data_IF_787892943390
#
_entry.id   IF_787892943390
#
_cell.length_a   1.000
_cell.length_b   1.000
_cell.length_c   1.000
_cell.angle_alpha   90.00
_cell.angle_beta   90.00
_cell.angle_gamma   90.00
#
_symmetry.space_group_name_H-M   'P 1'
#
loop_
_entity.id
_entity.type
_entity.pdbx_description
1 polymer ?
#
# COMPACT_ATOMS: atom_id res chain seq x y z
N UNK A 1 25.24 -46.56 -56.44
CA UNK A 1 26.35 -45.52 -55.65
C UNK A 1 25.41 -44.58 -55.15
N UNK A 2 25.60 -44.82 -53.29
CA UNK A 2 24.71 -43.85 -52.69
C UNK A 2 25.37 -42.04 -52.92
N UNK A 3 24.59 -41.17 -53.28
CA UNK A 3 24.68 -39.77 -52.91
C UNK A 3 23.52 -38.90 -52.14
N UNK A 4 24.00 -38.50 -50.72
CA UNK A 4 23.53 -38.06 -49.98
C UNK A 4 22.60 -36.54 -50.30
N UNK A 5 21.06 -36.57 -49.41
CA UNK A 5 20.60 -35.26 -49.29
C UNK A 5 20.59 -34.77 -48.17
N UNK A 6 21.74 -34.35 -47.96
CA UNK A 6 21.49 -33.37 -46.41
C UNK A 6 20.20 -32.01 -46.82
N UNK A 7 19.84 -32.34 -45.53
CA UNK A 7 18.25 -31.21 -45.27
C UNK A 7 19.05 -30.23 -44.75
N UNK A 8 18.06 -29.40 -45.42
CA UNK A 8 18.16 -27.74 -45.13
C UNK A 8 17.18 -27.30 -44.00
N UNK A 9 16.74 -28.49 -42.84
CA UNK A 9 15.66 -28.04 -41.81
C UNK A 9 16.81 -27.89 -40.34
N UNK A 10 17.78 -27.56 -40.88
CA UNK A 10 18.90 -27.38 -39.37
C UNK A 10 19.52 -26.19 -39.00
N UNK A 11 19.18 -24.91 -40.25
CA UNK A 11 19.79 -23.93 -40.08
C UNK A 11 18.28 -23.02 -39.34
N UNK A 12 17.28 -23.16 -39.28
CA UNK A 12 15.86 -22.46 -38.99
C UNK A 12 15.98 -22.20 -37.36
N UNK A 13 16.18 -23.46 -36.74
CA UNK A 13 16.16 -23.46 -35.37
C UNK A 13 17.51 -22.61 -34.19
N UNK A 14 18.59 -22.16 -35.19
CA UNK A 14 19.76 -21.58 -34.74
C UNK A 14 19.43 -20.20 -34.44
N UNK A 15 18.43 -19.81 -34.80
CA UNK A 15 18.22 -18.24 -34.65
C UNK A 15 16.68 -17.71 -33.61
N UNK A 16 16.57 -18.75 -32.84
CA UNK A 16 15.41 -18.34 -31.79
C UNK A 16 16.69 -18.40 -30.84
N UNK A 17 17.81 -18.28 -30.24
CA UNK A 17 18.40 -18.87 -28.95
C UNK A 17 19.37 -17.35 -29.17
N UNK A 18 18.51 -16.25 -28.36
CA UNK A 18 18.98 -15.30 -27.54
C UNK A 18 18.07 -13.92 -27.34
N UNK A 19 16.93 -14.26 -26.67
CA UNK A 19 16.21 -13.08 -25.62
C UNK A 19 16.29 -13.79 -24.67
N UNK A 20 17.60 -13.34 -23.81
CA UNK A 20 18.18 -13.29 -22.39
C UNK A 20 17.51 -12.16 -22.56
N UNK A 21 16.63 -12.03 -21.85
CA UNK A 21 15.74 -10.70 -20.62
C UNK A 21 16.39 -10.34 -19.57
N UNK A 22 17.76 -9.67 -20.45
CA UNK A 22 18.03 -9.24 -18.69
C UNK A 22 17.19 -8.29 -17.84
N UNK A 23 17.35 -8.96 -16.45
CA UNK A 23 16.42 -8.40 -15.74
C UNK A 23 16.99 -7.42 -15.10
N UNK A 24 17.99 -6.55 -15.75
CA UNK A 24 18.95 -5.21 -14.98
C UNK A 24 18.58 -4.71 -16.65
N UNK A 25 18.54 -3.12 -16.07
CA UNK A 25 19.14 -2.10 -17.27
C UNK A 25 20.69 -1.71 -16.73
N UNK A 26 21.14 -1.42 -17.63
CA UNK A 26 22.37 -0.38 -17.73
C UNK A 26 22.31 1.00 -18.16
N UNK A 27 22.58 1.68 -16.61
CA UNK A 27 22.51 3.35 -16.69
C UNK A 27 23.75 3.15 -16.80
N UNK A 28 24.65 4.52 -18.19
CA UNK A 28 25.98 4.88 -17.90
C UNK A 28 25.83 6.23 -16.89
N UNK A 29 26.17 6.73 -16.45
CA UNK A 29 26.84 7.83 -15.55
C UNK A 29 28.28 8.60 -15.68
N UNK A 30 28.12 9.95 -15.30
CA UNK A 30 29.43 10.29 -15.32
C UNK A 30 29.82 10.83 -13.99
N UNK A 31 30.70 10.81 -13.52
CA UNK A 31 30.61 10.94 -11.81
C UNK A 31 32.05 11.81 -11.66
N UNK A 32 32.31 12.61 -10.55
CA UNK A 32 33.74 12.85 -10.47
C UNK A 32 33.70 12.56 -8.55
N UNK A 33 34.84 12.72 -8.36
CA UNK A 33 35.32 12.28 -6.86
C UNK A 33 36.89 13.08 -6.45
N UNK A 34 36.66 13.54 -5.28
CA UNK A 34 37.98 14.36 -4.96
C UNK A 34 38.23 13.53 -3.77
N UNK A 35 39.86 13.58 -3.72
CA UNK A 35 40.61 13.35 -2.31
C UNK A 35 41.81 13.72 -2.57
N UNK A 36 42.91 12.92 -0.98
CA UNK A 36 44.31 13.81 -0.93
C UNK A 36 45.32 13.33 -1.81
N UNK A 37 45.26 11.92 -2.26
CA UNK A 37 45.17 11.05 -3.23
C UNK A 37 44.94 10.40 -4.82
N UNK A 38 44.71 9.93 -5.75
CA UNK A 38 44.42 9.94 -6.62
C UNK A 38 43.27 8.36 -6.01
N UNK A 39 44.02 7.65 -5.76
CA UNK A 39 42.61 6.29 -5.25
C UNK A 39 41.58 6.99 -4.57
N UNK A 40 41.84 7.60 -3.87
CA UNK A 40 40.92 8.03 -2.79
C UNK A 40 39.60 9.10 -3.64
N UNK A 41 40.53 9.69 -4.35
CA UNK A 41 39.56 10.60 -5.77
C UNK A 41 38.69 9.59 -6.53
N UNK A 42 39.36 8.82 -6.69
CA UNK A 42 38.81 7.52 -7.61
C UNK A 42 37.68 7.02 -6.79
N UNK A 43 37.90 6.16 -5.47
CA UNK A 43 36.83 5.31 -4.59
C UNK A 43 35.44 6.51 -4.56
N UNK A 44 35.66 7.75 -4.38
CA UNK A 44 34.98 8.94 -4.15
C UNK A 44 34.09 9.38 -5.64
N UNK A 45 34.77 9.26 -6.85
CA UNK A 45 34.13 9.30 -7.87
C UNK A 45 33.39 8.32 -8.43
N UNK A 46 33.60 6.67 -8.19
CA UNK A 46 32.75 5.65 -8.20
C UNK A 46 31.46 5.55 -6.92
N UNK A 47 32.26 6.07 -5.92
CA UNK A 47 30.49 6.08 -5.01
C UNK A 47 29.86 7.38 -5.71
N UNK A 48 30.29 8.16 -5.85
CA UNK A 48 29.48 9.70 -6.51
C UNK A 48 28.51 8.82 -8.01
N UNK A 49 29.19 7.89 -8.73
CA UNK A 49 28.36 7.47 -9.62
C UNK A 49 26.99 6.62 -9.33
N UNK A 50 28.13 5.11 -8.30
CA UNK A 50 26.74 4.40 -7.99
C UNK A 50 25.76 5.44 -7.38
N UNK A 51 25.56 6.48 -6.47
CA UNK A 51 24.55 7.50 -5.71
C UNK A 51 24.34 7.76 -7.22
N UNK A 52 24.53 8.12 -8.09
CA UNK A 52 23.59 8.74 -9.16
C UNK A 52 23.18 8.03 -9.97
N UNK A 53 23.44 6.75 -10.05
CA UNK A 53 22.96 5.91 -11.30
C UNK A 53 22.15 4.55 -10.58
N UNK A 54 22.69 4.28 -9.67
CA UNK A 54 21.76 2.74 -8.47
C UNK A 54 20.72 3.39 -7.52
N UNK A 55 20.65 5.09 -6.97
CA UNK A 55 19.81 5.45 -6.61
C UNK A 55 20.28 5.01 -5.02
N UNK A 56 19.94 6.12 -3.77
CA UNK A 56 20.76 6.03 -2.44
C UNK A 56 19.89 5.42 -1.88
N UNK A 57 20.17 3.70 -1.21
CA UNK A 57 19.72 3.93 0.48
C UNK A 57 20.74 4.18 1.28
N UNK A 58 20.10 5.23 1.95
CA UNK A 58 20.97 5.84 3.04
C UNK A 58 20.77 4.81 4.49
N UNK A 59 21.27 3.67 4.38
CA UNK A 59 21.13 3.29 5.86
C UNK A 59 22.87 4.53 6.17
N UNK A 60 21.88 5.25 7.28
CA UNK A 60 22.90 6.06 8.73
C UNK A 60 22.96 5.16 9.63
N UNK A 61 23.88 4.59 10.15
CA UNK A 61 24.02 3.90 10.80
C UNK A 61 24.32 4.43 12.30
N UNK A 62 23.87 5.20 13.39
CA UNK A 62 24.11 6.09 14.39
C UNK A 62 25.38 5.97 15.12
N UNK A 63 25.75 4.40 15.00
CA UNK A 63 27.06 3.93 15.65
C UNK A 63 28.39 4.48 14.98
N UNK A 64 28.22 4.99 13.51
CA UNK A 64 29.28 4.95 12.70
C UNK A 64 29.25 7.08 12.90
N UNK A 65 30.58 7.19 13.53
CA UNK A 65 30.56 8.67 13.54
C UNK A 65 32.18 8.70 13.79
N UNK A 66 32.50 10.14 12.84
CA UNK A 66 34.10 10.11 12.46
C UNK A 66 34.24 11.43 13.48
N UNK A 67 35.66 11.27 14.31
CA UNK A 67 35.49 12.60 15.20
C UNK A 67 36.54 13.44 14.18
N UNK A 68 35.99 14.81 14.40
CA UNK A 68 36.50 15.81 13.25
C UNK A 68 37.44 16.49 14.64
N UNK A 69 38.38 16.71 14.17
CA UNK A 69 39.37 17.77 14.97
C UNK A 69 39.56 19.04 13.97
N UNK A 70 38.89 19.95 15.17
CA UNK A 70 38.51 21.41 14.62
C UNK A 70 39.37 22.04 15.67
N UNK A 71 40.99 22.50 14.84
CA UNK A 71 42.20 23.35 15.91
C UNK A 71 41.52 24.69 15.52
N UNK A 72 41.41 25.31 16.73
CA UNK A 72 41.60 26.71 16.76
C UNK A 72 43.25 27.60 17.18
N UNK A 73 44.00 28.00 16.09
CA UNK A 73 45.02 28.80 16.92
C UNK A 73 44.45 30.18 16.51
N UNK A 74 44.57 29.99 18.25
CA UNK A 74 44.12 31.86 18.41
C UNK A 74 46.07 32.35 19.38
N UNK A 75 45.79 33.23 18.16
CA UNK A 75 47.43 33.83 18.10
C UNK A 75 46.94 35.54 18.91
N UNK A 76 47.33 35.82 20.51
CA UNK A 76 47.47 36.39 20.99
C UNK A 76 48.89 37.05 21.76
N UNK A 77 49.82 37.90 21.18
CA UNK A 77 50.97 38.02 21.39
C UNK A 77 51.81 36.83 21.67
N UNK A 78 53.13 36.59 22.00
CA UNK A 78 53.76 35.40 22.58
C UNK A 78 53.14 33.82 22.94
N UNK A 79 52.36 34.14 23.10
CA UNK A 79 51.34 32.48 23.29
C UNK A 79 50.66 32.18 22.52
N UNK A 80 50.50 31.05 21.92
CA UNK A 80 49.91 30.57 21.27
C UNK A 80 49.10 29.28 21.61
N UNK A 81 48.12 29.81 22.06
CA UNK A 81 47.13 28.57 22.61
C UNK A 81 46.47 27.72 21.65
N UNK A 82 45.99 26.35 21.65
CA UNK A 82 45.40 25.36 21.20
C UNK A 82 44.17 25.44 21.67
N UNK A 83 43.18 25.59 21.06
CA UNK A 83 41.85 24.84 21.29
C UNK A 83 41.51 24.17 20.29
N UNK A 84 41.37 22.72 20.77
CA UNK A 84 40.75 21.86 19.81
C UNK A 84 39.38 21.25 20.30
N UNK A 85 38.13 21.70 19.49
CA UNK A 85 36.87 21.36 19.61
C UNK A 85 36.44 19.80 18.60
N UNK A 86 36.30 18.40 19.78
CA UNK A 86 36.38 17.11 19.43
C UNK A 86 34.68 16.97 18.42
N UNK A 87 34.19 17.43 17.48
CA UNK A 87 32.99 17.15 17.09
C UNK A 87 32.66 15.18 16.04
N UNK A 88 31.91 15.00 16.76
CA UNK A 88 31.55 13.55 15.66
C UNK A 88 30.14 13.72 15.35
N UNK A 89 30.67 13.83 13.64
CA UNK A 89 29.98 13.56 12.64
C UNK A 89 29.39 12.42 11.92
N UNK A 90 28.09 11.64 11.81
CA UNK A 90 27.17 10.79 11.72
C UNK A 90 28.39 10.57 10.37
N UNK A 91 28.81 9.24 9.65
CA UNK A 91 29.12 9.29 8.32
C UNK A 91 28.72 8.14 7.55
N UNK A 92 28.42 8.72 6.49
CA UNK A 92 27.37 7.93 5.57
C UNK A 92 27.95 6.63 5.13
N UNK A 93 27.95 5.50 5.67
CA UNK A 93 28.06 4.24 5.23
C UNK A 93 28.32 3.93 3.54
N UNK A 94 29.57 3.90 2.98
CA UNK A 94 29.92 3.91 1.36
C UNK A 94 28.86 3.16 0.87
N UNK A 95 28.22 3.62 -0.31
CA UNK A 95 27.16 2.36 -0.94
C UNK A 95 28.08 0.96 -1.34
N UNK A 96 27.75 -0.08 -1.39
CA UNK A 96 28.27 -1.28 -2.26
C UNK A 96 28.80 -1.31 -3.34
N UNK A 97 30.28 -1.25 -3.99
CA UNK A 97 30.21 -0.87 -5.47
C UNK A 97 29.88 -1.86 -6.40
N UNK A 98 28.99 -2.77 -5.67
CA UNK A 98 28.60 -4.17 -6.51
C UNK A 98 27.22 -4.18 -7.49
N UNK A 99 27.42 -2.70 -7.86
CA UNK A 99 25.92 -2.60 -8.58
C UNK A 99 26.90 -1.67 -9.93
N UNK A 100 27.97 -1.95 -9.81
CA UNK A 100 29.05 -1.25 -11.08
C UNK A 100 29.23 -2.51 -12.00
N UNK A 101 28.81 -2.35 -13.06
CA UNK A 101 28.94 -3.40 -14.46
C UNK A 101 30.64 -3.35 -14.83
N UNK A 102 31.14 -2.15 -15.08
CA UNK A 102 32.18 -1.56 -16.02
C UNK A 102 32.27 0.27 -15.46
N UNK A 103 33.44 0.51 -15.55
CA UNK A 103 33.72 1.84 -15.75
C UNK A 103 34.70 1.94 -16.09
N UNK A 104 35.05 3.39 -16.93
CA UNK A 104 36.11 3.89 -17.58
C UNK A 104 36.65 5.37 -17.20
N UNK A 105 37.98 5.28 -16.54
CA UNK A 105 38.62 6.62 -16.05
C UNK A 105 39.00 7.87 -17.13
N UNK A 106 38.59 8.54 -17.47
CA UNK A 106 38.35 10.11 -18.24
C UNK A 106 39.65 10.46 -17.80
N UNK A 107 39.78 10.81 -16.56
CA UNK A 107 40.52 12.01 -16.29
C UNK A 107 41.00 11.52 -14.56
N UNK A 108 42.62 11.35 -14.15
CA UNK A 108 42.88 12.25 -13.11
C UNK A 108 43.71 13.03 -12.97
N UNK A 109 43.60 14.20 -12.11
CA UNK A 109 44.41 15.26 -11.97
C UNK A 109 44.86 15.82 -10.76
N UNK A 110 45.50 16.43 -10.22
CA UNK A 110 45.75 17.14 -9.46
C UNK A 110 45.08 18.53 -9.96
N UNK A 111 44.19 19.30 -8.59
CA UNK A 111 43.44 20.41 -9.12
C UNK A 111 44.25 21.49 -7.92
N UNK A 112 44.28 20.98 -6.85
CA UNK A 112 44.87 21.72 -5.69
C UNK A 112 46.62 20.89 -5.35
N UNK A 113 47.10 21.80 -4.53
CA UNK A 113 48.50 21.29 -3.62
C UNK A 113 47.66 20.21 -2.39
N UNK A 114 47.89 19.00 -2.75
CA UNK A 114 47.32 17.84 -2.21
C UNK A 114 45.77 17.20 -2.70
N UNK A 115 45.00 17.65 -3.11
CA UNK A 115 43.67 17.73 -3.70
C UNK A 115 43.63 17.07 -5.17
N UNK A 116 43.43 15.57 -5.43
CA UNK A 116 43.03 15.15 -7.21
C UNK A 116 41.44 15.01 -6.95
N UNK A 117 41.77 15.10 -8.11
CA UNK A 117 40.57 14.77 -9.16
C UNK A 117 40.10 13.54 -9.75
N UNK A 118 39.30 12.93 -9.55
CA UNK A 118 39.30 12.03 -10.80
C UNK A 118 37.79 11.86 -11.22
N UNK A 119 37.37 11.93 -12.77
CA UNK A 119 36.01 11.84 -13.43
C UNK A 119 36.46 10.38 -14.35
N UNK A 120 35.16 9.65 -14.05
CA UNK A 120 35.13 8.66 -14.48
C UNK A 120 33.60 8.72 -15.35
N UNK A 121 33.30 7.56 -16.06
CA UNK A 121 32.17 6.97 -16.29
C UNK A 121 31.76 5.26 -16.53
N UNK A 122 30.81 5.42 -15.36
CA UNK A 122 30.26 3.90 -14.66
C UNK A 122 29.63 3.40 -15.72
N UNK A 123 29.04 2.39 -15.61
CA UNK A 123 27.90 1.50 -15.87
C UNK A 123 27.47 1.01 -14.75
N UNK A 124 25.98 1.46 -14.44
CA UNK A 124 25.83 0.79 -13.53
C UNK A 124 23.83 0.05 -13.52
N UNK A 125 24.59 -1.45 -12.93
CA UNK A 125 22.89 -1.68 -13.11
C UNK A 125 21.94 -1.66 -12.03
N UNK A 126 20.88 -1.28 -13.07
CA UNK A 126 19.33 -1.32 -12.19
C UNK A 126 18.70 -2.46 -11.85
N UNK A 127 18.09 -2.73 -11.21
CA UNK A 127 17.32 -3.80 -11.23
C UNK A 127 15.96 -3.51 -12.12
N UNK A 128 15.79 -4.24 -13.38
CA UNK A 128 13.94 -4.23 -14.24
C UNK A 128 13.46 -4.45 -12.71
N UNK A 129 11.91 -3.50 -12.42
CA UNK A 129 11.27 -4.15 -11.69
C UNK A 129 10.66 -4.78 -12.80
N UNK A 130 9.97 -6.07 -12.06
CA UNK A 130 9.03 -7.40 -12.94
C UNK A 130 7.83 -6.30 -13.28
N UNK A 131 6.76 -6.55 -14.46
CA UNK A 131 5.32 -5.80 -14.47
C UNK A 131 5.70 -4.45 -15.05
N UNK A 132 4.66 -3.52 -15.18
CA UNK A 132 4.71 -2.29 -15.73
C UNK A 132 5.09 -1.58 -14.12
N UNK A 133 6.28 -0.57 -14.55
CA UNK A 133 6.99 0.26 -14.21
C UNK A 133 5.28 1.18 -13.11
N UNK A 134 5.74 1.40 -11.43
CA UNK A 134 5.12 1.92 -10.76
C UNK A 134 5.61 2.75 -9.92
N UNK A 135 6.57 3.26 -10.10
CA UNK A 135 7.67 3.97 -9.43
C UNK A 135 6.94 5.41 -9.06
N UNK A 136 5.89 5.85 -10.09
CA UNK A 136 5.25 6.99 -9.58
C UNK A 136 3.98 6.82 -8.68
N UNK A 137 4.02 5.74 -8.03
CA UNK A 137 2.47 5.52 -7.34
C UNK A 137 3.40 5.81 -5.71
N UNK A 138 2.66 6.33 -5.21
CA UNK A 138 2.70 6.35 -3.18
C UNK A 138 3.08 4.85 -2.71
N UNK A 139 4.41 4.39 -1.92
CA UNK A 139 4.19 3.32 -1.14
C UNK A 139 3.54 3.37 0.21
N UNK A 140 2.64 2.18 0.06
CA UNK A 140 1.83 1.99 1.52
C UNK A 140 2.70 0.81 2.28
N UNK A 141 2.46 0.99 3.56
CA UNK A 141 2.61 0.04 4.55
C UNK A 141 1.18 -0.12 5.12
N UNK A 142 0.65 -1.20 5.27
CA UNK A 142 -0.27 -1.83 6.61
C UNK A 142 0.30 -2.44 7.67
N UNK A 143 0.10 -1.91 8.52
CA UNK A 143 0.64 -2.18 9.97
C UNK A 143 -0.13 -3.29 10.25
N UNK A 144 -0.01 -4.40 10.87
CA UNK A 144 -0.61 -5.00 11.80
C UNK A 144 -1.73 -4.05 12.64
N UNK A 145 -3.28 -4.43 12.54
CA UNK A 145 -4.06 -3.82 13.19
C UNK A 145 -3.81 -4.07 14.92
N UNK A 146 -4.05 -3.06 15.86
CA UNK A 146 -3.82 -3.59 17.03
C UNK A 146 -5.41 -4.19 17.49
N UNK A 147 -5.14 -4.78 18.63
CA UNK A 147 -6.61 -5.63 19.28
C UNK A 147 -7.10 -5.06 20.60
N UNK A 148 -7.83 -4.65 20.56
CA UNK A 148 -8.72 -3.95 22.55
C UNK A 148 -9.12 -5.48 23.02
N UNK A 149 -9.14 -6.61 22.49
CA UNK A 149 -9.74 -7.68 23.56
C UNK A 149 -8.70 -8.55 22.61
N UNK A 150 -8.70 -9.78 23.72
CA UNK A 150 -7.26 -11.04 23.29
C UNK A 150 -7.98 -12.20 22.21
N UNK A 151 -9.37 -11.88 22.15
CA UNK A 151 -10.15 -12.96 21.52
C UNK A 151 -11.43 -12.36 21.39
N UNK A 152 -12.61 -12.97 20.38
CA UNK A 152 -13.58 -12.52 19.63
C UNK A 152 -14.31 -13.45 19.65
N UNK A 153 -15.94 -13.28 19.60
CA UNK A 153 -17.24 -14.10 19.36
C UNK A 153 -17.57 -14.48 18.23
N UNK A 154 -17.25 -15.43 17.38
CA UNK A 154 -18.05 -15.74 15.85
C UNK A 154 -18.84 -16.70 16.46
N UNK A 155 -20.05 -16.31 17.07
CA UNK A 155 -21.24 -17.18 17.58
C UNK A 155 -21.43 -17.86 18.91
N UNK A 156 -20.91 -19.17 18.27
CA UNK A 156 -20.55 -20.18 19.00
C UNK A 156 -18.83 -20.53 19.39
N UNK A 157 -18.19 -19.96 18.59
CA UNK A 157 -16.73 -20.22 18.39
C UNK A 157 -16.05 -19.13 18.84
N UNK A 158 -15.16 -19.02 19.69
CA UNK A 158 -14.28 -18.17 20.27
C UNK A 158 -12.90 -18.05 19.25
N UNK A 159 -12.24 -17.10 18.63
CA UNK A 159 -11.53 -16.77 17.99
C UNK A 159 -10.16 -15.97 18.76
N UNK A 160 -9.20 -16.15 18.55
CA UNK A 160 -7.92 -15.51 19.12
C UNK A 160 -7.89 -14.03 18.20
N UNK A 161 -7.30 -13.02 18.49
CA UNK A 161 -7.33 -12.33 18.37
C UNK A 161 -6.37 -12.22 16.92
N UNK A 162 -5.32 -12.40 17.10
CA UNK A 162 -4.33 -12.45 16.26
C UNK A 162 -4.57 -13.10 14.89
N UNK A 163 -5.84 -13.91 15.11
CA UNK A 163 -6.34 -14.70 13.31
C UNK A 163 -7.22 -13.21 12.69
N UNK A 164 -7.97 -12.93 13.76
CA UNK A 164 -8.75 -11.78 13.48
C UNK A 164 -7.88 -10.43 13.07
N UNK A 165 -6.78 -10.21 13.16
CA UNK A 165 -5.84 -9.09 12.85
C UNK A 165 -5.12 -9.91 11.90
N UNK A 166 -4.89 -11.38 11.42
CA UNK A 166 -4.25 -11.92 10.17
C UNK A 166 -4.99 -11.32 8.85
N UNK A 167 -6.06 -11.64 9.43
CA UNK A 167 -6.95 -12.11 8.65
C UNK A 167 -8.00 -10.77 7.63
N UNK A 168 -8.13 -9.69 8.39
CA UNK A 168 -8.12 -8.16 8.41
C UNK A 168 -6.68 -7.63 7.69
N UNK A 169 -5.47 -8.19 8.14
CA UNK A 169 -4.31 -7.66 7.24
C UNK A 169 -4.42 -8.05 6.13
N UNK A 170 -4.77 -9.32 5.56
CA UNK A 170 -4.71 -10.09 4.49
C UNK A 170 -5.85 -9.12 3.42
N UNK A 171 -6.60 -9.16 3.90
CA UNK A 171 -7.65 -8.47 3.19
C UNK A 171 -7.45 -7.08 2.84
N UNK A 172 -6.96 -5.99 3.67
CA UNK A 172 -6.51 -5.21 3.63
C UNK A 172 -5.21 -4.63 2.31
N UNK A 173 -4.67 -5.57 2.92
CA UNK A 173 -3.38 -5.72 1.26
C UNK A 173 -3.85 -6.37 0.13
N UNK A 174 -4.94 -7.26 0.24
CA UNK A 174 -5.35 -7.15 -0.83
C UNK A 174 -6.36 -6.39 -1.67
N UNK A 175 -7.43 -5.45 -0.99
CA UNK A 175 -7.91 -4.05 -1.49
C UNK A 175 -6.86 -3.02 -1.45
N UNK A 176 -5.74 -2.77 -1.16
CA UNK A 176 -4.95 -2.04 -1.14
C UNK A 176 -4.19 -2.59 -2.72
N UNK A 177 -3.92 -3.21 -2.83
CA UNK A 177 -3.39 -4.09 -4.59
C UNK A 177 -4.06 -3.86 -5.34
N UNK A 178 -5.24 -4.26 -5.19
CA UNK A 178 -6.65 -4.27 -6.49
C UNK A 178 -6.89 -2.85 -6.70
N UNK A 179 -6.71 -1.80 -5.73
CA UNK A 179 -6.86 -0.92 -6.03
C UNK A 179 -6.50 0.03 -7.40
N UNK A 180 -5.22 -0.68 -7.85
CA UNK A 180 -4.11 -0.39 -8.28
C UNK A 180 -3.42 1.37 -8.40
N UNK A 181 -4.13 1.86 -7.27
CA UNK A 181 -3.33 3.24 -6.94
C UNK A 181 -2.19 3.15 -5.67
N UNK A 182 -1.39 1.86 -5.40
CA UNK A 182 -0.52 2.07 -4.66
C UNK A 182 0.38 1.01 -5.06
N UNK A 183 1.80 1.08 -4.50
CA UNK A 183 2.83 0.00 -4.50
C UNK A 183 2.69 -0.32 -3.16
N UNK A 184 1.81 -1.05 -2.55
CA UNK A 184 1.64 -2.07 -1.23
C UNK A 184 2.74 -2.50 -0.90
N UNK A 185 3.56 -2.32 0.18
CA UNK A 185 4.25 -3.01 0.94
C UNK A 185 4.41 -3.69 2.19
N UNK A 186 4.67 -5.46 1.72
CA UNK A 186 4.29 -5.99 2.74
C UNK A 186 5.04 -6.29 3.27
N UNK A 187 4.80 -6.22 5.00
CA UNK A 187 6.31 -6.29 5.23
C UNK A 187 5.93 -7.89 6.86
N UNK A 188 4.32 -8.42 6.23
CA UNK A 188 4.56 -9.75 7.19
C UNK A 188 5.71 -10.65 6.51
N UNK A 189 6.18 -10.67 5.43
CA UNK A 189 7.09 -11.68 4.82
C UNK A 189 8.12 -11.75 4.69
N UNK A 190 8.70 -10.55 5.64
CA UNK A 190 9.98 -9.50 5.14
C UNK A 190 11.22 -10.39 5.39
N UNK A 191 11.24 -11.44 6.72
CA UNK A 191 11.59 -12.98 7.19
C UNK A 191 12.06 -13.38 6.21
N UNK A 192 11.12 -14.24 5.34
CA UNK A 192 11.26 -15.47 4.22
C UNK A 192 11.88 -14.70 3.10
N UNK A 193 11.47 -13.37 2.64
CA UNK A 193 12.16 -12.36 1.60
C UNK A 193 14.02 -12.26 2.10
N UNK A 194 13.71 -11.80 3.56
CA UNK A 194 15.25 -11.91 4.23
C UNK A 194 16.16 -13.51 3.62
N UNK A 195 15.12 -14.28 3.95
CA UNK A 195 16.05 -15.71 3.83
C UNK A 195 16.63 -16.22 2.54
N UNK A 196 15.77 -15.61 1.42
CA UNK A 196 16.03 -15.80 -0.03
C UNK A 196 16.83 -14.85 -0.58
N UNK A 197 16.77 -13.55 -0.27
CA UNK A 197 18.11 -12.74 -0.23
C UNK A 197 19.27 -13.38 0.07
N UNK A 198 19.42 -13.78 1.38
CA UNK A 198 20.52 -14.72 1.69
C UNK A 198 20.94 -15.86 0.89
N UNK A 199 19.94 -16.74 0.70
CA UNK A 199 20.15 -17.92 -0.57
C UNK A 199 21.37 -16.92 -1.52
N UNK A 200 20.57 -15.97 -2.30
CA UNK A 200 21.18 -15.34 -3.44
C UNK A 200 22.69 -14.96 -2.46
N UNK A 201 22.94 -14.43 -1.51
CA UNK A 201 24.95 -13.79 -0.85
C UNK A 201 25.25 -15.07 -0.56
N UNK A 202 25.28 -16.18 -0.83
CA UNK A 202 26.30 -17.76 -0.33
C UNK A 202 26.53 -18.02 -1.49
N UNK A 203 25.87 -17.61 -3.40
CA UNK A 203 26.48 -18.24 -4.43
C UNK A 203 27.44 -17.43 -4.86
N UNK A 204 28.58 -17.85 -6.02
CA UNK A 204 29.08 -16.89 -6.79
C UNK A 204 28.30 -16.01 -7.53
N UNK A 205 28.10 -14.98 -7.12
CA UNK A 205 27.07 -13.95 -7.34
C UNK A 205 27.29 -13.52 -8.57
N UNK A 206 26.72 -13.36 -9.66
CA UNK A 206 26.36 -12.36 -10.63
C UNK A 206 26.11 -10.61 -10.23
N UNK A 207 26.77 -9.72 -10.57
CA UNK A 207 27.05 -8.01 -10.53
C UNK A 207 25.29 -7.96 -10.07
N UNK A 208 24.29 -8.18 -11.58
CA UNK A 208 23.20 -8.14 -11.48
C UNK A 208 22.30 -8.96 -10.37
N UNK A 209 22.49 -9.76 -10.04
CA UNK A 209 21.60 -10.00 -8.30
C UNK A 209 22.26 -9.03 -7.11
N UNK A 210 23.70 -8.75 -6.74
CA UNK A 210 24.04 -8.42 -5.78
C UNK A 210 23.17 -6.69 -5.87
N UNK A 211 23.05 -6.01 -7.08
CA UNK A 211 22.08 -4.89 -7.36
C UNK A 211 20.93 -5.01 -6.44
N UNK A 212 20.13 -6.13 -6.53
CA UNK A 212 19.22 -6.04 -5.68
C UNK A 212 19.13 -6.83 -4.45
N UNK A 213 19.98 -6.99 -3.71
CA UNK A 213 20.02 -7.01 -2.50
C UNK A 213 19.98 -5.30 -1.21
N UNK A 214 20.08 -4.29 -2.16
CA UNK A 214 20.12 -3.01 -1.74
C UNK A 214 19.11 -2.25 -1.87
N UNK A 215 17.38 -2.43 -2.38
CA UNK A 215 16.76 -1.61 -2.54
C UNK A 215 15.38 -2.03 -2.28
N UNK A 216 16.15 -1.76 -0.59
CA UNK A 216 14.54 -1.63 0.08
C UNK A 216 13.99 -0.20 0.21
N UNK A 217 12.94 -0.32 -0.60
CA UNK A 217 12.17 0.82 -0.46
C UNK A 217 11.00 1.08 0.60
N UNK A 218 11.19 2.45 1.12
CA UNK A 218 10.19 3.00 2.24
C UNK A 218 8.94 3.01 1.66
N UNK A 219 7.92 3.32 2.76
CA UNK A 219 6.39 3.59 2.22
C UNK A 219 6.27 4.89 2.40
N UNK A 220 5.80 5.80 1.97
CA UNK A 220 5.35 7.35 1.71
C UNK A 220 3.82 7.21 2.62
N UNK A 221 3.37 6.50 2.77
CA UNK A 221 2.12 6.30 3.76
C UNK A 221 1.82 4.73 4.89
N UNK A 222 1.29 5.20 5.59
CA UNK A 222 1.53 4.51 6.86
C UNK A 222 0.12 4.28 7.02
N UNK A 223 -0.80 3.19 6.89
CA UNK A 223 -1.93 2.79 7.44
C UNK A 223 -1.63 1.64 8.61
N UNK A 224 -2.88 2.47 9.92
CA UNK A 224 -2.64 2.23 11.39
C UNK A 224 -3.77 1.33 11.66
N UNK A 225 -4.67 0.78 12.40
CA UNK A 225 -5.68 0.81 13.49
C UNK A 225 -6.14 0.06 14.54
N UNK A 226 -7.48 -0.22 15.18
CA UNK A 226 -7.17 -0.71 16.36
C UNK A 226 -8.54 -1.68 16.00
N UNK A 227 -8.70 -2.72 16.11
CA UNK A 227 -9.95 -3.36 16.10
C UNK A 227 -10.51 -3.14 17.46
N UNK A 228 -11.49 -2.31 17.65
CA UNK A 228 -12.23 -1.94 19.10
C UNK A 228 -13.47 -3.61 19.39
N UNK A 229 -14.22 -4.10 17.86
CA UNK A 229 -14.85 -5.20 18.62
C UNK A 229 -14.85 -5.85 17.38
N UNK A 230 -15.32 -7.27 16.95
CA UNK A 230 -15.48 -7.95 16.19
C UNK A 230 -16.13 -9.17 16.98
N UNK A 231 -17.70 -8.86 16.61
CA UNK A 231 -18.56 -10.23 16.83
C UNK A 231 -19.34 -10.73 15.61
N UNK A 232 -19.69 -11.45 15.59
CA UNK A 232 -20.39 -12.44 14.75
C UNK A 232 -21.53 -13.29 15.23
N UNK A 233 -22.30 -12.91 16.28
CA UNK A 233 -23.36 -13.85 16.89
C UNK A 233 -23.23 -13.67 18.08
N UNK A 234 -24.55 -13.97 18.59
CA UNK A 234 -24.41 -14.30 20.57
C UNK A 234 -23.96 -15.81 20.25
N UNK A 235 -23.44 -15.78 21.81
CA UNK A 235 -23.27 -17.39 22.43
C UNK A 235 -24.87 -17.62 22.46
N UNK A 236 -24.93 -19.42 22.23
CA UNK A 236 -26.09 -19.71 22.18
C UNK A 236 -26.67 -19.78 23.86
N UNK A 237 -27.33 -18.88 24.55
CA UNK A 237 -28.86 -19.24 25.20
C UNK A 237 -29.20 -20.16 25.23
N UNK A 238 -29.06 -21.40 25.94
CA UNK A 238 -30.17 -22.83 26.25
C UNK A 238 -31.24 -22.62 27.17
N UNK A 239 -32.47 -22.25 26.12
CA UNK A 239 -33.72 -22.68 27.17
C UNK A 239 -34.55 -23.65 26.44
N UNK A 240 -34.85 -24.49 27.44
CA UNK A 240 -35.45 -25.95 27.30
C UNK A 240 -34.96 -27.02 26.39
N UNK A 241 -33.29 -27.01 26.71
CA UNK A 241 -32.98 -28.15 25.81
C UNK A 241 -33.04 -27.50 24.71
N UNK A 242 -33.61 -26.85 23.77
CA UNK A 242 -33.01 -26.23 21.90
C UNK A 242 -32.28 -24.75 22.76
N UNK A 243 -30.58 -24.79 21.72
CA UNK A 243 -29.88 -24.03 21.73
C UNK A 243 -30.38 -22.89 20.71
N UNK A 244 -31.08 -21.83 21.14
CA UNK A 244 -31.42 -20.56 20.28
C UNK A 244 -30.41 -19.33 20.51
N UNK A 245 -29.46 -19.56 19.54
CA UNK A 245 -28.65 -18.70 19.21
C UNK A 245 -29.00 -17.57 18.07
N UNK A 246 -28.55 -16.39 18.74
CA UNK A 246 -29.44 -15.21 18.18
C UNK A 246 -27.81 -14.52 16.88
N UNK A 247 -28.53 -14.29 16.23
CA UNK A 247 -26.93 -13.00 15.55
C UNK A 247 -26.86 -11.50 16.08
N UNK A 248 -26.13 -11.04 16.66
CA UNK A 248 -25.93 -9.61 17.12
C UNK A 248 -24.49 -9.70 16.39
N UNK A 249 -24.48 -9.28 15.40
CA UNK A 249 -23.04 -8.88 14.29
C UNK A 249 -22.93 -7.62 14.76
N UNK A 250 -21.42 -7.17 15.28
CA UNK A 250 -21.15 -6.23 15.74
C UNK A 250 -19.58 -5.80 15.61
N UNK A 251 -19.38 -5.01 14.32
CA UNK A 251 -18.00 -5.04 13.97
C UNK A 251 -17.27 -3.44 14.27
N UNK A 252 -16.60 -3.60 14.65
CA UNK A 252 -15.64 -1.65 14.99
C UNK A 252 -14.59 -1.65 15.07
N UNK A 253 -13.65 -1.04 14.11
CA UNK A 253 -12.14 -0.70 13.30
C UNK A 253 -12.21 0.71 13.34
N UNK A 254 -11.53 1.39 14.42
CA UNK A 254 -10.83 2.84 14.18
C UNK A 254 -9.41 2.65 13.49
N UNK A 255 -9.45 3.13 12.25
CA UNK A 255 -8.33 3.02 11.30
C UNK A 255 -7.61 4.84 11.45
N UNK A 256 -6.72 4.74 10.56
CA UNK A 256 -5.78 6.40 10.37
C UNK A 256 -5.05 6.16 9.23
N UNK A 257 -5.00 6.96 8.37
CA UNK A 257 -3.57 6.79 7.07
C UNK A 257 -2.55 8.00 8.02
N UNK A 258 -1.49 7.45 7.69
CA UNK A 258 -0.59 8.53 8.32
C UNK A 258 0.42 9.12 6.86
N UNK A 259 0.72 9.85 7.07
CA UNK A 259 2.14 10.44 6.01
C UNK A 259 3.33 10.11 6.87
N UNK A 260 4.27 9.45 6.43
CA UNK A 260 5.53 8.55 6.96
C UNK A 260 6.80 10.05 7.07
N UNK A 261 6.72 10.93 6.17
CA UNK A 261 7.69 12.09 6.01
C UNK A 261 7.15 12.98 7.33
N UNK A 262 6.06 13.06 7.10
CA UNK A 262 5.56 14.27 8.18
C UNK A 262 5.12 14.17 8.86
N UNK A 263 4.07 12.36 9.65
CA UNK A 263 3.58 12.58 10.69
C UNK A 263 2.16 12.72 10.71
N UNK A 264 1.86 13.40 9.92
CA UNK A 264 0.59 13.89 9.83
C UNK A 264 -0.59 12.55 9.27
N UNK A 265 -2.15 12.95 10.01
CA UNK A 265 -3.03 12.07 9.96
C UNK A 265 -3.65 12.68 8.92
N UNK A 266 -3.43 12.35 7.54
CA UNK A 266 -3.91 12.76 6.46
C UNK A 266 -5.58 12.52 6.70
N UNK A 267 -6.12 11.34 6.63
CA UNK A 267 -7.20 10.83 7.31
C UNK A 267 -7.45 9.87 8.55
N UNK A 268 -8.45 9.71 8.97
CA UNK A 268 -9.04 8.94 10.41
C UNK A 268 -10.46 8.68 10.12
N UNK A 269 -10.89 7.51 10.07
CA UNK A 269 -12.34 7.47 10.28
C UNK A 269 -12.62 5.94 11.62
N UNK A 270 -14.05 5.75 11.78
CA UNK A 270 -14.22 4.74 12.79
C UNK A 270 -15.46 3.65 11.50
N UNK A 271 -14.58 3.21 11.00
CA UNK A 271 -16.10 1.64 10.33
C UNK A 271 -16.32 1.04 11.34
N UNK A 272 -17.94 0.78 11.68
CA UNK A 272 -19.02 0.41 12.50
C UNK A 272 -19.65 -0.46 11.41
N UNK A 273 -20.36 -1.24 12.08
CA UNK A 273 -20.86 -2.37 10.90
C UNK A 273 -21.83 -3.11 12.60
N UNK A 274 -22.65 -2.84 12.26
CA UNK A 274 -23.83 -3.07 13.07
C UNK A 274 -25.06 -3.19 11.80
N UNK A 275 -25.25 -4.54 11.79
CA UNK A 275 -26.33 -5.21 10.79
C UNK A 275 -27.46 -6.27 11.49
N UNK A 276 -28.71 -6.08 11.29
CA UNK A 276 -29.88 -6.67 11.90
C UNK A 276 -29.41 -8.40 11.69
N UNK A 277 -30.14 -9.22 12.28
CA UNK A 277 -29.77 -10.72 12.29
C UNK A 277 -29.92 -11.30 11.04
N UNK A 278 -31.00 -10.18 10.70
CA UNK A 278 -31.61 -10.54 9.14
C UNK A 278 -30.57 -10.59 7.73
N UNK A 279 -30.06 -10.00 7.93
CA UNK A 279 -29.11 -9.63 6.57
C UNK A 279 -27.75 -10.74 6.52
N UNK A 280 -27.72 -10.95 8.19
CA UNK A 280 -26.58 -12.26 8.32
C UNK A 280 -26.98 -13.68 8.00
N UNK A 281 -28.64 -14.10 8.26
CA UNK A 281 -29.13 -14.98 7.52
C UNK A 281 -29.21 -15.02 6.17
N UNK A 282 -29.69 -13.71 5.73
CA UNK A 282 -29.70 -13.24 3.80
C UNK A 282 -28.65 -14.11 3.60
N UNK A 283 -27.17 -13.43 4.01
CA UNK A 283 -25.98 -14.16 3.56
C UNK A 283 -25.84 -15.49 3.63
N UNK A 284 -26.39 -15.92 5.14
CA UNK A 284 -26.15 -17.57 5.18
C UNK A 284 -26.51 -18.15 4.25
N UNK A 285 -27.99 -17.83 3.52
CA UNK A 285 -29.33 -19.04 2.75
C UNK A 285 -28.35 -18.34 1.13
N UNK A 286 -27.97 -16.96 0.89
CA UNK A 286 -27.55 -17.20 -0.50
C UNK A 286 -26.39 -17.95 -0.61
N UNK A 287 -24.88 -18.18 0.36
CA UNK A 287 -24.13 -18.68 -0.11
C UNK A 287 -24.08 -20.34 0.99
N UNK A 288 -25.26 -20.48 0.80
CA UNK A 288 -25.48 -21.88 1.32
C UNK A 288 -24.69 -22.41 2.67
N UNK A 289 -24.52 -21.44 3.31
CA UNK A 289 -23.04 -21.14 4.76
C UNK A 289 -23.90 -21.87 5.95
N UNK A 290 -23.53 -23.26 6.09
CA UNK A 290 -24.54 -23.87 7.47
C UNK A 290 -23.80 -23.10 8.64
N UNK A 291 -24.28 -21.85 9.01
CA UNK A 291 -23.84 -20.81 10.06
C UNK A 291 -24.12 -21.09 11.72
N UNK A 292 -24.62 -22.00 12.15
CA UNK A 292 -25.12 -22.98 12.57
C UNK A 292 -23.24 -23.78 13.50
N UNK A 293 -23.06 -24.30 11.96
CA UNK A 293 -21.68 -25.48 12.92
C UNK A 293 -20.58 -24.69 12.29
N UNK A 294 -20.86 -23.77 11.96
CA UNK A 294 -19.99 -23.03 11.07
C UNK A 294 -19.44 -21.22 10.54
N UNK A 295 -19.53 -20.84 11.67
CA UNK A 295 -20.36 -19.48 11.84
C UNK A 295 -18.76 -18.30 11.44
N UNK A 296 -17.55 -19.28 11.57
CA UNK A 296 -16.20 -18.46 11.09
C UNK A 296 -16.55 -17.97 9.56
N UNK A 297 -17.62 -19.06 8.79
CA UNK A 297 -17.80 -18.98 7.56
C UNK A 297 -18.21 -17.60 6.71
N UNK A 298 -19.30 -16.88 7.84
CA UNK A 298 -19.61 -15.88 7.71
C UNK A 298 -18.84 -14.77 8.39
N UNK A 299 -17.54 -14.68 9.10
CA UNK A 299 -16.22 -13.96 9.19
C UNK A 299 -16.00 -13.62 7.50
N UNK A 300 -15.66 -14.59 7.24
CA UNK A 300 -14.42 -14.62 5.45
C UNK A 300 -15.38 -14.08 4.62
N UNK A 301 -16.95 -13.71 5.17
CA UNK A 301 -17.68 -12.97 3.83
C UNK A 301 -16.96 -11.27 4.53
N UNK A 302 -17.47 -10.95 5.08
CA UNK A 302 -17.22 -9.71 5.94
C UNK A 302 -16.08 -9.27 5.86
N UNK A 303 -14.60 -9.79 6.16
CA UNK A 303 -13.33 -9.01 5.99
C UNK A 303 -13.06 -8.38 4.63
N UNK A 304 -13.52 -9.09 3.94
CA UNK A 304 -13.42 -8.64 2.19
C UNK A 304 -14.11 -7.51 2.51
N UNK A 305 -15.59 -6.95 3.02
CA UNK A 305 -16.23 -5.83 2.64
C UNK A 305 -15.69 -5.01 4.18
N UNK A 306 -15.28 -5.14 5.17
CA UNK A 306 -14.08 -3.92 5.95
C UNK A 306 -13.09 -3.86 5.53
N UNK A 307 -12.36 -4.58 4.56
CA UNK A 307 -11.11 -4.03 3.86
C UNK A 307 -11.41 -3.26 2.59
N UNK A 308 -12.13 -3.64 2.18
CA UNK A 308 -13.01 -2.61 0.93
C UNK A 308 -13.38 -1.23 1.31
N UNK A 309 -14.30 -1.54 2.65
CA UNK A 309 -14.71 -0.02 3.06
C UNK A 309 -13.05 0.57 3.45
N UNK A 310 -12.66 0.30 3.95
CA UNK A 310 -11.20 0.71 5.04
C UNK A 310 -10.30 1.33 4.00
N UNK A 311 -10.35 0.54 2.32
CA UNK A 311 -9.34 0.99 1.72
C UNK A 311 -9.40 1.58 0.94
N UNK A 312 -11.26 1.77 0.32
CA UNK A 312 -11.68 2.66 -0.03
C UNK A 312 -11.59 3.97 0.66
N UNK A 313 -12.07 4.46 1.69
CA UNK A 313 -12.26 5.69 2.42
C UNK A 313 -10.96 6.25 2.40
N UNK A 314 -9.59 5.57 2.92
CA UNK A 314 -8.33 5.95 2.67
C UNK A 314 -7.79 6.40 1.42
N UNK A 315 -8.29 5.59 0.12
CA UNK A 315 -8.10 6.18 -1.18
C UNK A 315 -8.53 7.39 -1.53
N UNK A 316 -9.83 7.28 -1.15
CA UNK A 316 -10.87 8.19 -1.67
C UNK A 316 -10.10 9.96 -1.33
N UNK A 317 -8.87 9.89 -0.47
CA UNK A 317 -8.16 10.93 0.10
C UNK A 317 -7.26 11.46 -0.92
N UNK A 318 -6.73 10.38 -1.83
CA UNK A 318 -5.92 10.85 -2.98
C UNK A 318 -6.52 10.51 -4.15
N UNK A 319 -6.68 9.49 -4.59
CA UNK A 319 -7.57 8.59 -5.66
C UNK A 319 -9.40 8.67 -5.45
N UNK A 320 -9.95 9.67 -5.31
CA UNK A 320 -11.50 9.36 -5.47
C UNK A 320 -12.00 8.31 -6.49
N UNK A 321 -12.69 7.67 -6.88
CA UNK A 321 -13.04 6.69 -7.90
C UNK A 321 -14.07 8.12 -9.05
N UNK A 322 -13.64 8.19 -10.24
CA UNK A 322 -13.95 8.99 -11.12
C UNK A 322 -14.39 7.86 -12.44
N UNK A 323 -15.82 8.53 -13.11
CA UNK A 323 -16.16 8.38 -14.29
C UNK A 323 -15.11 8.73 -15.23
N UNK A 324 -14.39 7.62 -15.75
CA UNK A 324 -13.86 7.33 -16.99
C UNK A 324 -14.38 7.91 -18.47
N UNK A 325 -15.52 6.68 -18.33
CA UNK A 325 -16.12 6.55 -19.99
C UNK A 325 -17.63 6.91 -19.50
N UNK A 326 -18.50 7.36 -20.45
CA UNK A 326 -19.82 7.43 -20.29
C UNK A 326 -20.28 6.67 -22.33
N UNK A 327 -20.88 5.65 -22.09
CA UNK A 327 -21.37 4.90 -23.35
C UNK A 327 -23.15 4.39 -23.18
N UNK A 328 -23.68 5.56 -23.77
CA UNK A 328 -25.16 5.32 -23.75
C UNK A 328 -25.35 5.25 -22.23
N UNK A 329 -25.99 4.50 -21.21
CA UNK A 329 -26.14 3.72 -19.80
C UNK A 329 -25.16 3.43 -19.50
N UNK A 330 -24.25 2.77 -20.03
CA UNK A 330 -23.11 2.32 -19.37
C UNK A 330 -22.18 3.58 -18.67
N UNK A 331 -21.71 3.34 -17.37
CA UNK A 331 -20.89 4.31 -16.87
C UNK A 331 -19.37 3.37 -16.32
N UNK A 332 -18.23 3.72 -16.47
CA UNK A 332 -16.90 3.29 -16.57
C UNK A 332 -16.25 3.96 -15.41
N UNK A 333 -15.87 2.63 -14.48
CA UNK A 333 -15.52 3.55 -13.55
C UNK A 333 -13.93 3.54 -13.28
N UNK A 334 -13.11 4.29 -12.72
CA UNK A 334 -11.55 4.58 -12.57
C UNK A 334 -11.16 3.43 -11.96
N UNK A 335 -12.04 2.61 -11.07
CA UNK A 335 -11.69 1.52 -10.37
C UNK A 335 -12.21 0.01 -9.87
N UNK A 336 -11.48 -0.81 -9.97
CA UNK A 336 -12.07 -2.46 -9.97
C UNK A 336 -12.34 -2.98 -8.90
N UNK A 337 -12.35 -4.36 -8.69
CA UNK A 337 -12.23 -5.95 -7.51
C UNK A 337 -12.00 -4.42 -6.39
N UNK A 338 -10.99 -4.20 -6.02
CA UNK A 338 -10.39 -3.74 -5.20
C UNK A 338 -11.43 -2.41 -4.30
N UNK A 339 -12.15 -2.24 -4.78
CA UNK A 339 -13.12 -0.95 -4.34
C UNK A 339 -14.62 -1.01 -4.68
N UNK A 340 -15.27 -1.52 -5.55
CA UNK A 340 -16.39 -1.93 -6.14
C UNK A 340 -16.72 -3.36 -6.13
N UNK A 341 -18.11 -3.67 -6.03
CA UNK A 341 -18.75 -4.50 -5.85
C UNK A 341 -19.94 -4.73 -6.83
N UNK A 342 -20.28 -5.82 -7.18
CA UNK A 342 -21.36 -6.01 -7.95
C UNK A 342 -22.41 -5.78 -7.32
N UNK A 343 -23.98 -4.85 -7.86
CA UNK A 343 -24.72 -4.29 -7.23
C UNK A 343 -24.59 -3.51 -6.20
N UNK A 344 -23.81 -3.04 -5.89
CA UNK A 344 -23.35 -1.71 -5.29
C UNK A 344 -23.79 -0.31 -5.37
N UNK A 345 -24.45 0.61 -4.73
CA UNK A 345 -24.93 1.95 -5.21
C UNK A 345 -23.81 2.98 -4.93
N UNK A 346 -24.13 3.89 -5.66
CA UNK A 346 -22.77 4.94 -5.75
C UNK A 346 -23.99 5.98 -6.33
N UNK A 347 -23.14 7.43 -5.99
CA UNK A 347 -23.69 8.63 -6.28
C UNK A 347 -22.44 9.46 -6.81
N UNK A 348 -23.04 10.13 -8.01
CA UNK A 348 -22.24 10.77 -8.64
C UNK A 348 -22.41 12.46 -8.49
N UNK A 349 -21.12 12.99 -8.27
CA UNK A 349 -21.29 14.63 -8.02
C UNK A 349 -20.05 14.87 -8.65
N UNK A 350 -20.32 16.46 -9.36
CA UNK A 350 -19.49 16.97 -10.00
C UNK A 350 -18.61 18.06 -9.02
N UNK A 351 -17.29 17.88 -9.29
CA UNK A 351 -16.71 18.83 -8.62
C UNK A 351 -16.90 20.95 -8.98
N UNK A 352 -17.31 21.16 -8.18
CA UNK A 352 -18.12 22.44 -7.97
C UNK A 352 -16.98 23.95 -7.79
N UNK A 353 -15.90 23.43 -8.42
CA UNK A 353 -14.68 24.06 -8.18
C UNK A 353 -13.96 24.16 -6.17
N UNK A 354 -13.60 24.99 -6.30
CA UNK A 354 -12.80 25.07 -4.82
C UNK A 354 -12.84 26.53 -3.63
N UNK A 355 -12.76 26.61 -2.75
CA UNK A 355 -12.75 27.95 -2.20
C UNK A 355 -12.04 27.95 -1.22
N UNK A 356 -10.99 28.81 -0.62
CA UNK A 356 -10.02 28.99 0.10
C UNK A 356 -10.71 29.31 2.07
N UNK A 357 -10.61 28.32 2.60
CA UNK A 357 -10.94 29.11 4.38
C UNK A 357 -10.41 30.06 4.84
N UNK A 358 -11.17 31.31 4.83
CA UNK A 358 -9.87 32.11 5.30
C UNK A 358 -9.32 32.02 6.90
N UNK A 359 -9.72 31.23 7.69
CA UNK A 359 -9.07 30.51 9.07
C UNK A 359 -7.53 29.86 8.37
N UNK A 360 -8.07 29.04 8.07
CA UNK A 360 -6.58 28.00 7.92
C UNK A 360 -5.87 28.07 6.13
N UNK A 361 -6.53 28.64 5.87
CA UNK A 361 -5.98 28.91 4.11
C UNK A 361 -5.84 27.77 3.19
N UNK A 362 -6.77 26.62 4.13
CA UNK A 362 -6.36 25.58 3.31
C UNK A 362 -7.71 25.50 2.07
N UNK A 363 -7.49 24.35 1.22
CA UNK A 363 -8.55 25.05 -0.32
C UNK A 363 -9.62 23.80 0.40
N UNK A 364 -10.77 24.04 0.11
CA UNK A 364 -12.01 23.39 0.87
C UNK A 364 -12.33 22.95 -1.00
N UNK A 365 -12.41 21.50 -1.40
CA UNK A 365 -12.94 21.15 -2.94
C UNK A 365 -14.82 20.86 -2.81
N UNK A 366 -15.61 22.10 -3.66
CA UNK A 366 -16.46 22.17 -3.55
C UNK A 366 -17.58 21.31 -4.18
N UNK A 367 -18.32 20.28 -3.99
CA UNK A 367 -19.25 19.11 -4.48
C UNK A 367 -20.54 19.52 -4.89
N UNK A 368 -20.81 19.93 -6.24
CA UNK A 368 -22.50 20.18 -6.70
C UNK A 368 -23.32 18.95 -5.66
N UNK A 369 -24.37 19.30 -6.42
CA UNK A 369 -25.76 18.03 -6.45
C UNK A 369 -25.08 17.21 -6.42
N UNK A 370 -25.94 15.43 -6.53
CA UNK A 370 -25.77 14.81 -6.70
C UNK A 370 -26.44 14.42 -8.34
N UNK A 371 -25.90 14.24 -9.49
CA UNK A 371 -26.17 14.02 -10.71
C UNK A 371 -26.45 12.95 -10.89
N UNK A 372 -26.25 11.64 -10.53
CA UNK A 372 -27.55 10.63 -10.84
C UNK A 372 -26.75 9.47 -9.51
N UNK A 373 -27.73 8.83 -9.55
CA UNK A 373 -27.49 7.20 -8.54
C UNK A 373 -27.08 6.30 -9.65
N UNK A 374 -25.77 5.54 -9.37
CA UNK A 374 -25.07 4.33 -10.46
C UNK A 374 -25.76 3.21 -9.68
N UNK A 375 -25.91 1.90 -10.10
CA UNK A 375 -25.90 0.58 -9.81
C UNK A 375 -24.51 -0.24 -10.47
N UNK A 376 -23.48 -0.99 -9.82
CA UNK A 376 -22.28 -1.44 -10.25
C UNK A 376 -23.01 -2.93 -10.97
N UNK A 377 -22.78 -3.05 -12.45
CA UNK A 377 -23.38 -3.89 -12.99
C UNK A 377 -22.36 -5.56 -13.03
N UNK A 378 -21.11 -4.43 -13.55
CA UNK A 378 -19.92 -5.64 -13.43
C UNK A 378 -18.55 -4.91 -12.96
N UNK A 379 -17.73 -5.69 -12.49
CA UNK A 379 -16.37 -5.30 -11.70
C UNK A 379 -15.41 -5.78 -12.38
N UNK A 380 -14.55 -5.45 -13.33
CA UNK A 380 -13.18 -5.94 -13.57
C UNK A 380 -11.95 -5.65 -12.64
N UNK A 381 -10.62 -5.85 -12.68
CA UNK A 381 -9.80 -6.11 -11.82
C UNK A 381 -9.01 -4.32 -11.63
N UNK A 382 -9.26 -3.63 -12.78
CA UNK A 382 -8.88 -2.24 -12.75
C UNK A 382 -9.89 -1.69 -12.48
N UNK A 383 -10.92 -1.42 -13.40
CA UNK A 383 -12.14 -0.73 -13.38
C UNK A 383 -13.55 -1.33 -13.24
N UNK A 384 -14.41 -0.80 -13.31
CA UNK A 384 -15.57 -1.13 -12.87
C UNK A 384 -16.67 -0.76 -13.93
N UNK A 385 -18.27 -1.04 -14.18
CA UNK A 385 -18.92 -0.88 -14.89
C UNK A 385 -20.52 -0.78 -14.19
N UNK A 386 -21.03 0.26 -14.44
CA UNK A 386 -22.20 0.82 -13.53
C UNK A 386 -23.16 1.24 -15.00
N UNK A 387 -24.15 1.11 -14.16
CA UNK A 387 -25.29 1.84 -14.89
C UNK A 387 -26.32 2.97 -13.87
N UNK A 388 -26.74 3.87 -14.60
CA UNK A 388 -28.00 4.62 -14.21
C UNK A 388 -28.92 4.04 -13.90
N UNK A 389 -29.09 4.51 -12.08
CA UNK A 389 -30.46 4.12 -11.65
C UNK A 389 -31.72 5.50 -11.44
N UNK A 390 -32.51 5.53 -12.43
CA UNK A 390 -34.00 6.27 -11.59
C UNK A 390 -33.27 7.85 -12.24
N UNK A 391 -33.78 9.17 -12.32
CA UNK A 391 -33.06 10.19 -12.88
C UNK A 391 -32.25 10.91 -12.88
N UNK A 392 -31.47 10.74 -13.95
CA UNK A 392 -30.35 11.44 -13.93
C UNK A 392 -29.50 12.43 -15.07
N UNK A 393 -28.54 13.20 -14.06
CA UNK A 393 -28.06 14.26 -15.07
C UNK A 393 -27.19 14.11 -15.62
N UNK A 394 -26.86 14.97 -17.42
CA UNK A 394 -25.71 14.45 -18.20
C UNK A 394 -24.28 14.45 -17.40
N UNK A 395 -23.94 12.94 -17.15
CA UNK A 395 -22.76 12.66 -17.00
C UNK A 395 -21.32 13.09 -17.75
N UNK A 396 -20.09 13.21 -17.02
CA UNK A 396 -18.91 13.35 -18.00
C UNK A 396 -18.14 12.68 -17.51
N UNK A 397 -16.82 12.81 -18.18
CA UNK A 397 -15.54 12.18 -17.51
C UNK A 397 -15.07 13.07 -16.25
N UNK A 398 -14.24 12.68 -15.59
CA UNK A 398 -14.11 13.38 -14.01
C UNK A 398 -14.90 13.76 -13.15
N UNK A 399 -16.33 13.46 -13.27
CA UNK A 399 -16.95 13.16 -12.22
C UNK A 399 -16.93 12.12 -11.12
N UNK A 400 -16.88 12.56 -9.91
CA UNK A 400 -16.55 12.18 -8.53
C UNK A 400 -17.33 10.81 -7.97
N UNK A 401 -17.26 9.32 -7.74
CA UNK A 401 -18.24 8.54 -7.53
C UNK A 401 -18.26 8.24 -6.11
N UNK A 402 -19.04 7.81 -5.28
CA UNK A 402 -19.26 7.99 -3.87
C UNK A 402 -20.07 7.12 -3.25
N UNK A 403 -19.49 5.49 -2.58
CA UNK A 403 -20.73 4.88 -1.96
C UNK A 403 -21.62 5.85 -1.63
N UNK A 404 -23.06 5.06 -1.14
CA UNK A 404 -23.80 6.08 -0.65
C UNK A 404 -24.14 5.66 1.19
N UNK A 405 -23.19 5.89 1.73
CA UNK A 405 -22.93 5.47 3.05
C UNK A 405 -24.45 6.57 3.88
N UNK A 406 -24.96 6.82 3.53
CA UNK A 406 -26.25 7.30 4.24
C UNK A 406 -27.21 6.36 4.09
N UNK A 407 -27.18 5.99 2.54
CA UNK A 407 -28.38 4.73 2.59
C UNK A 407 -28.04 3.08 3.38
N UNK A 408 -26.61 2.97 3.60
CA UNK A 408 -26.00 2.17 4.18
C UNK A 408 -26.33 2.43 6.31
N UNK A 409 -26.55 3.25 6.57
CA UNK A 409 -26.84 3.96 7.70
C UNK A 409 -28.46 3.55 8.13
N UNK A 410 -29.42 3.94 6.57
CA UNK A 410 -30.33 3.79 6.81
C UNK A 410 -31.18 2.30 6.83
N UNK A 411 -30.34 1.42 6.32
CA UNK A 411 -30.88 -0.01 6.30
C UNK A 411 -30.55 -0.52 7.62
N UNK A 412 -29.29 0.14 8.86
CA UNK A 412 -29.73 0.01 10.03
C UNK A 412 -30.38 0.06 11.25
N UNK A 413 -31.33 1.03 10.70
CA UNK A 413 -32.67 1.51 11.50
C UNK A 413 -33.44 -0.29 11.62
N UNK A 414 -33.74 -0.93 12.69
CA UNK A 414 -34.89 -1.69 12.93
C UNK A 414 -36.00 -1.12 12.22
N UNK A 415 -36.87 -2.19 11.16
CA UNK A 415 -37.91 -1.97 10.78
C UNK A 415 -39.12 -1.77 12.37
N UNK A 416 -39.37 -0.73 12.19
CA UNK A 416 -39.94 -0.48 13.41
C UNK A 416 -41.31 -1.51 13.37
N UNK A 417 -41.34 -2.04 14.36
CA UNK A 417 -42.53 -3.43 14.22
C UNK A 417 -43.75 -2.62 14.47
N UNK A 418 -44.86 -3.52 13.40
CA UNK A 418 -46.07 -2.63 13.22
C UNK A 418 -47.12 -2.96 14.65
N UNK A 419 -47.30 -1.85 15.20
CA UNK A 419 -48.13 -2.52 16.38
C UNK A 419 -49.30 -3.54 16.24
N UNK A 420 -49.10 -4.80 16.79
CA UNK A 420 -50.15 -5.74 16.62
C UNK A 420 -51.45 -5.26 17.45
N UNK A 421 -52.34 -5.64 16.72
CA UNK A 421 -54.05 -4.73 17.13
C UNK A 421 -54.23 -5.89 18.12
N UNK A 422 -53.99 -6.15 19.21
CA UNK A 422 -54.04 -6.90 20.37
C UNK A 422 -53.47 -6.55 22.08
N UNK A 423 -54.10 -5.59 22.60
CA UNK A 423 -54.06 -5.03 24.52
C UNK A 423 -55.46 -4.58 24.22
N UNK A 424 -56.83 -5.03 24.71
CA UNK A 424 -57.88 -4.61 25.30
C UNK A 424 -57.30 -4.24 26.68
N UNK A 425 -57.45 -3.21 27.55
CA UNK A 425 -57.61 -2.59 28.91
C UNK A 425 -58.75 -3.18 29.03
N UNK A 426 -58.54 -4.46 30.32
CA UNK A 426 -59.03 -4.97 31.29
C UNK A 426 -58.86 -4.26 32.65
N UNK A 427 -59.05 -3.11 33.31
CA UNK A 427 -59.21 -2.74 34.42
C UNK A 427 -58.93 -3.86 35.76
N UNK A 428 -57.90 -4.40 36.31
CA UNK A 428 -58.55 -4.95 37.37
C UNK A 428 -59.09 -3.99 38.81
N UNK A 429 -60.08 -4.74 38.85
CA UNK A 429 -60.29 -3.63 40.50
C UNK A 429 -59.51 -4.94 41.82
N UNK A 430 -58.82 -4.46 42.41
CA UNK A 430 -58.49 -4.82 43.99
C UNK A 430 -59.61 -4.89 44.98
#
# INVERSE_FOLDING_TARGET
MIKRLFSPFFLILLLCSSLSYAMTETVSVSARGYGDNPEQAMTNALVAAVRQGGGVTLAVDPNFRTNVYEWVINQKGDVSTWQGKETSVPEPQLPTLGNIKTYQVQTVKQVNDGIWQAQIQAEILRPKTIGPDRSHLPGIAIATFESAKSSYDLGDIKVPASQVQHQLQDNLTMAFSQSGRYRVLDRTYLADVDEELGVVAQGSIAPEEMARLGQRKGADLLLVGTIEDFQIGDSAQAFYGAKMGGYAPYVRVRYRLIDTTTTEILWSDLYEWDKSEAVIREIARQLNIDDRNHPERLADQIYPEIARAIAGDATDVLYPVQVIKVDGEAVFLSQGQGRLEKGGIMKVYRPAGEMKDPDTGMTIKLEGEALATLKVSDVRTDYGIARVEGEASPLQVGDRVRSDKQAQRSLASPAGQAATPGSSDAPLKW
#
